data_IF_894982145226
#
_entry.id   IF_894982145226
#
_cell.length_a   1.000
_cell.length_b   1.000
_cell.length_c   1.000
_cell.angle_alpha   90.00
_cell.angle_beta   90.00
_cell.angle_gamma   90.00
#
_symmetry.space_group_name_H-M   'P 1'
#
loop_
_entity.id
_entity.type
_entity.pdbx_description
1 polymer ?
#
# COMPACT_ATOMS: atom_id res chain seq x y z
N UNK A 1 12.39 21.99 -15.09
CA UNK A 1 12.37 21.55 -15.91
C UNK A 1 12.80 20.01 -15.20
N UNK A 2 12.09 19.27 -14.61
CA UNK A 2 12.53 17.77 -14.58
C UNK A 2 11.13 16.94 -14.51
N UNK A 3 10.13 17.90 -14.00
CA UNK A 3 8.73 16.55 -13.44
C UNK A 3 8.61 15.24 -14.77
N UNK A 4 8.15 16.13 -15.71
CA UNK A 4 7.16 15.25 -16.93
C UNK A 4 8.19 13.87 -17.79
N UNK A 5 9.72 14.04 -17.63
CA UNK A 5 10.49 12.98 -18.50
C UNK A 5 10.64 11.95 -17.15
N UNK A 6 11.14 12.14 -15.71
CA UNK A 6 11.37 11.22 -14.90
C UNK A 6 9.81 10.58 -14.82
N UNK A 7 8.56 10.95 -14.80
CA UNK A 7 7.05 10.12 -14.57
C UNK A 7 6.97 9.31 -15.66
N UNK A 8 7.25 9.46 -16.91
CA UNK A 8 7.19 8.39 -17.88
C UNK A 8 8.26 7.05 -18.13
N UNK A 9 9.01 7.32 -17.62
CA UNK A 9 10.28 6.53 -17.17
C UNK A 9 9.67 5.49 -15.81
N UNK A 10 8.88 6.34 -15.26
CA UNK A 10 9.08 5.39 -13.64
C UNK A 10 7.16 4.91 -13.82
N UNK A 11 6.25 5.42 -14.63
CA UNK A 11 4.59 4.55 -15.33
C UNK A 11 5.51 3.15 -16.23
N UNK A 12 6.79 3.79 -16.74
CA UNK A 12 6.74 2.33 -18.29
C UNK A 12 7.47 1.18 -17.07
N UNK A 13 8.35 1.60 -15.91
CA UNK A 13 8.82 0.23 -15.29
C UNK A 13 7.93 -0.03 -14.72
N UNK A 14 6.72 0.36 -13.95
CA UNK A 14 5.81 0.22 -13.25
C UNK A 14 4.92 -1.31 -13.95
N UNK A 15 4.55 -0.51 -15.82
CA UNK A 15 3.99 -1.60 -16.57
C UNK A 15 4.75 -2.49 -16.79
N UNK A 16 6.28 -2.29 -17.16
CA UNK A 16 6.88 -3.26 -17.47
C UNK A 16 6.78 -4.18 -16.43
N UNK A 17 7.10 -4.38 -14.85
CA UNK A 17 6.97 -5.13 -13.37
C UNK A 17 5.44 -5.47 -13.42
N UNK A 18 4.47 -5.41 -14.20
CA UNK A 18 2.92 -5.77 -13.83
C UNK A 18 2.78 -7.05 -14.81
N UNK A 19 3.56 -7.17 -16.07
CA UNK A 19 3.18 -7.34 -17.34
C UNK A 19 4.32 -8.73 -16.95
N UNK A 20 5.15 -8.72 -16.33
CA UNK A 20 6.59 -9.82 -15.87
C UNK A 20 6.78 -10.31 -15.02
N UNK A 21 5.67 -10.55 -14.30
CA UNK A 21 5.49 -11.23 -12.69
C UNK A 21 6.02 -12.53 -12.43
N UNK A 22 6.46 -13.58 -13.32
CA UNK A 22 7.51 -14.26 -12.71
C UNK A 22 9.24 -13.83 -12.83
N UNK A 23 9.31 -12.95 -13.37
CA UNK A 23 10.55 -11.74 -12.92
C UNK A 23 10.12 -11.32 -11.54
N UNK A 24 8.95 -10.37 -11.84
CA UNK A 24 9.20 -9.73 -10.38
C UNK A 24 8.86 -10.75 -9.21
N UNK A 25 8.18 -12.06 -9.01
CA UNK A 25 8.63 -12.75 -7.76
C UNK A 25 9.94 -13.52 -7.77
N UNK A 26 10.79 -13.47 -8.59
CA UNK A 26 11.61 -13.94 -8.30
C UNK A 26 12.98 -12.75 -7.67
N UNK A 27 12.91 -11.59 -8.35
CA UNK A 27 13.56 -10.49 -7.61
C UNK A 27 12.74 -9.80 -6.59
N UNK A 28 12.14 -10.19 -6.13
CA UNK A 28 10.77 -10.20 -4.84
C UNK A 28 10.73 -11.01 -3.51
N UNK A 29 11.89 -12.08 -3.71
CA UNK A 29 12.16 -13.48 -2.72
C UNK A 29 11.02 -13.98 -2.10
N UNK A 30 9.70 -14.21 -3.93
CA UNK A 30 8.35 -14.62 -4.02
C UNK A 30 7.51 -14.17 -3.81
N UNK A 31 7.58 -12.91 -3.28
CA UNK A 31 6.81 -11.62 -2.90
C UNK A 31 5.84 -10.79 -4.47
N UNK A 32 4.40 -10.81 -4.42
CA UNK A 32 4.27 -10.25 -5.42
C UNK A 32 3.38 -8.94 -5.31
N UNK A 33 4.61 -7.81 -5.40
CA UNK A 33 4.31 -6.76 -4.62
C UNK A 33 4.78 -5.74 -5.37
N UNK A 34 4.80 -4.67 -5.73
CA UNK A 34 5.40 -3.17 -6.55
C UNK A 34 5.37 -2.31 -5.52
N UNK A 35 6.69 -1.84 -5.01
CA UNK A 35 6.43 -0.41 -4.43
C UNK A 35 6.78 0.65 -5.05
N UNK A 36 6.05 1.76 -5.58
CA UNK A 36 6.04 2.58 -6.33
C UNK A 36 6.13 3.96 -5.49
N UNK A 37 7.49 4.69 -6.04
CA UNK A 37 7.91 5.24 -4.87
C UNK A 37 7.98 6.81 -5.63
N UNK A 38 7.39 7.69 -4.85
CA UNK A 38 7.36 9.16 -4.89
C UNK A 38 7.32 10.13 -3.65
N UNK A 39 7.64 11.12 -3.79
CA UNK A 39 8.17 12.34 -2.85
C UNK A 39 6.32 12.38 -2.22
N UNK A 40 6.23 12.85 -0.96
CA UNK A 40 4.75 12.84 -0.22
C UNK A 40 4.53 14.52 -1.08
N UNK A 41 4.95 14.97 -1.25
CA UNK A 41 4.57 16.23 -1.52
C UNK A 41 3.77 16.62 -3.02
N UNK A 42 3.57 15.75 -4.10
CA UNK A 42 4.12 15.22 -5.11
C UNK A 42 2.95 13.96 -5.42
N UNK A 43 1.95 13.41 -4.08
CA UNK A 43 1.53 12.14 -3.99
C UNK A 43 0.05 12.36 -5.32
N UNK A 44 -0.69 13.77 -5.02
CA UNK A 44 -1.58 13.97 -5.88
C UNK A 44 -1.58 13.80 -7.77
N UNK A 45 -0.20 14.37 -7.94
CA UNK A 45 -0.01 14.23 -9.47
C UNK A 45 0.33 12.70 -9.81
N UNK A 46 0.97 12.22 -8.87
CA UNK A 46 0.95 10.38 -9.32
C UNK A 46 -0.48 9.81 -8.90
N UNK A 47 -1.42 10.16 -8.20
CA UNK A 47 -2.58 9.85 -8.28
C UNK A 47 -3.28 9.97 -9.87
N UNK A 48 -3.62 11.27 -10.14
CA UNK A 48 -4.07 12.03 -10.81
C UNK A 48 -3.59 10.87 -12.35
N UNK A 49 -2.08 10.89 -12.45
CA UNK A 49 -1.66 10.50 -13.47
C UNK A 49 -2.18 8.89 -13.36
N UNK A 50 -2.01 8.03 -12.43
CA UNK A 50 -2.46 6.59 -12.40
C UNK A 50 -3.78 6.92 -12.84
N UNK A 51 -4.42 7.45 -12.63
CA UNK A 51 -5.97 7.62 -12.86
C UNK A 51 -6.31 7.46 -14.47
N UNK A 52 -5.69 8.09 -15.08
CA UNK A 52 -5.47 8.32 -16.30
C UNK A 52 -5.18 7.27 -17.47
N UNK A 53 -3.68 6.88 -16.87
CA UNK A 53 -3.12 6.05 -17.39
C UNK A 53 -4.22 4.43 -17.23
N UNK A 54 -4.41 3.77 -15.97
CA UNK A 54 -5.05 2.87 -15.70
C UNK A 54 -6.29 2.73 -15.63
N UNK A 55 -6.97 3.73 -15.39
CA UNK A 55 -8.57 3.95 -15.74
C UNK A 55 -8.73 2.70 -14.74
N UNK A 56 -10.15 1.98 -15.63
CA UNK A 56 -10.94 0.35 -15.43
C UNK A 56 -10.01 -0.75 -14.80
N UNK A 57 -9.18 -0.62 -15.45
CA UNK A 57 -7.72 -2.10 -15.10
C UNK A 57 -7.02 -2.12 -13.73
N UNK A 58 -7.34 -1.19 -12.98
CA UNK A 58 -6.67 -0.92 -11.32
C UNK A 58 -7.99 -0.54 -10.73
N UNK A 59 -8.13 -1.28 -9.63
CA UNK A 59 -8.64 -0.94 -8.30
C UNK A 59 -8.00 0.10 -7.58
N UNK A 60 -7.86 1.55 -7.52
CA UNK A 60 -7.76 1.88 -5.95
C UNK A 60 -7.82 1.58 -4.91
N UNK A 61 -7.60 1.46 -4.26
CA UNK A 61 -7.77 1.02 -3.06
C UNK A 61 -7.46 2.47 -1.85
N UNK A 62 -7.99 3.08 -1.41
CA UNK A 62 -7.96 4.36 -0.42
C UNK A 62 -8.19 3.72 0.95
N UNK A 63 -6.96 4.06 1.70
CA UNK A 63 -6.38 3.50 2.74
C UNK A 63 -7.14 4.47 3.71
N UNK A 64 -6.98 5.58 3.22
CA UNK A 64 -7.88 6.77 4.20
C UNK A 64 -9.06 6.88 4.55
N UNK A 65 -9.71 6.08 3.66
CA UNK A 65 -11.05 5.53 3.95
C UNK A 65 -11.63 4.22 4.65
N UNK A 66 -10.59 3.67 4.04
CA UNK A 66 -10.75 2.34 4.81
C UNK A 66 -10.48 2.82 6.61
N UNK A 67 -9.51 3.52 6.81
CA UNK A 67 -9.36 3.83 8.57
C UNK A 67 -10.49 4.54 8.67
N UNK A 68 -10.77 5.22 8.16
CA UNK A 68 -12.11 6.57 8.46
C UNK A 68 -13.54 5.36 8.49
N UNK A 69 -13.43 4.18 7.47
CA UNK A 69 -14.67 3.26 7.85
C UNK A 69 -14.39 1.88 8.79
N UNK A 70 -13.25 1.93 9.48
CA UNK A 70 -12.62 1.12 10.47
C UNK A 70 -13.33 1.87 11.86
N UNK A 71 -12.60 3.18 11.77
CA UNK A 71 -13.26 3.65 13.09
C UNK A 71 -14.42 4.04 13.21
N UNK A 72 -15.66 4.93 12.39
CA UNK A 72 -16.92 5.12 12.24
C UNK A 72 -17.70 3.62 12.15
N UNK A 73 -17.17 2.27 12.05
CA UNK A 73 -17.82 1.05 12.98
C UNK A 73 -18.60 1.19 13.71
N UNK A 74 -17.60 1.61 14.91
CA UNK A 74 -18.30 1.80 16.56
C UNK A 74 -18.78 3.30 16.91
N UNK A 75 -18.24 4.14 15.75
CA UNK A 75 -18.14 5.74 16.22
C UNK A 75 -17.29 6.43 16.74
N UNK A 76 -16.45 7.15 16.28
CA UNK A 76 -15.45 8.00 17.02
C UNK A 76 -15.61 7.95 18.44
N UNK A 77 -16.47 8.27 19.44
CA UNK A 77 -16.58 8.24 20.96
C UNK A 77 -16.05 6.98 21.73
N UNK A 78 -16.94 5.31 20.78
CA UNK A 78 -16.49 4.43 21.46
C UNK A 78 -15.14 3.89 21.18
N UNK A 79 -14.44 4.26 19.61
CA UNK A 79 -13.63 4.06 19.35
C UNK A 79 -12.31 4.89 20.23
N UNK A 80 -12.75 5.87 20.54
CA UNK A 80 -11.44 6.62 21.49
C UNK A 80 -11.61 6.58 22.42
N UNK A 81 -12.32 5.43 23.12
CA UNK A 81 -12.54 4.76 24.50
C UNK A 81 -11.60 3.54 24.00
N UNK A 82 -11.85 2.86 23.23
CA UNK A 82 -11.18 1.62 22.59
C UNK A 82 -9.61 2.02 22.75
N UNK A 83 -9.17 3.20 21.88
CA UNK A 83 -7.74 3.35 21.72
C UNK A 83 -6.81 3.96 22.76
N UNK A 84 -7.79 4.41 23.71
CA UNK A 84 -6.86 4.93 25.14
C UNK A 84 -6.97 3.28 25.92
N UNK A 85 -7.88 2.50 26.16
CA UNK A 85 -7.62 1.33 26.78
C UNK A 85 -6.50 0.76 26.36
N UNK A 86 -6.05 0.47 25.19
CA UNK A 86 -5.01 -0.08 24.61
C UNK A 86 -3.73 0.63 24.10
N UNK A 87 -3.78 2.58 24.74
CA UNK A 87 -2.54 3.57 25.08
C UNK A 87 -1.07 2.24 25.13
N UNK A 88 -0.83 1.97 25.85
CA UNK A 88 0.45 0.89 26.05
C UNK A 88 1.01 -0.39 24.68
N UNK A 89 -0.15 -0.23 23.64
CA UNK A 89 -0.06 -1.35 22.94
C UNK A 89 -1.35 -0.97 21.60
N UNK A 90 -0.88 0.21 21.23
CA UNK A 90 -2.10 1.40 20.21
C UNK A 90 -2.09 0.43 18.91
N UNK A 91 -1.32 -0.47 18.75
CA UNK A 91 -0.99 -1.24 16.98
C UNK A 91 -1.99 -2.41 17.02
N UNK A 92 -2.12 -3.14 18.57
CA UNK A 92 -3.56 -4.14 18.42
C UNK A 92 -4.87 -3.06 18.18
N UNK A 93 -5.02 -2.29 18.52
CA UNK A 93 -6.27 -1.41 17.98
C UNK A 93 -6.67 -1.93 16.43
N UNK A 94 -5.49 -1.74 15.36
CA UNK A 94 -5.58 -1.73 13.88
C UNK A 94 -4.78 -3.27 13.02
N UNK A 95 -4.52 -4.27 14.06
CA UNK A 95 -4.21 -5.37 13.80
C UNK A 95 -3.77 -6.34 14.93
N UNK A 96 -4.38 -7.30 14.99
CA UNK A 96 -4.92 -8.67 16.12
C UNK A 96 -5.11 -9.68 15.91
N UNK A 97 -4.98 -10.62 16.70
CA UNK A 97 -4.97 -11.85 16.50
C UNK A 97 -6.49 -12.30 16.97
N UNK A 98 -7.61 -11.02 16.73
CA UNK A 98 -9.20 -11.63 17.87
C UNK A 98 -9.75 -11.92 16.26
N UNK A 99 -11.19 -12.61 16.14
CA UNK A 99 -11.57 -12.68 15.21
C UNK A 99 -12.53 -11.96 14.94
N UNK A 100 -12.85 -10.44 15.39
CA UNK A 100 -13.53 -9.24 14.90
C UNK A 100 -12.49 -8.69 13.56
N UNK A 101 -12.94 -8.54 12.96
CA UNK A 101 -11.91 -7.33 11.33
C UNK A 101 -11.62 -5.77 11.88
N UNK A 102 -10.09 -6.67 11.70
CA UNK A 102 -9.61 -4.85 11.78
C UNK A 102 -9.13 -4.64 10.89
N UNK A 103 -8.52 -3.12 10.63
CA UNK A 103 -8.04 -2.05 9.69
C UNK A 103 -7.74 -2.99 8.90
N UNK A 104 -6.43 -4.19 9.43
CA UNK A 104 -5.94 -4.85 8.44
C UNK A 104 -7.01 -5.83 7.95
N UNK A 105 -7.34 -6.12 8.08
CA UNK A 105 -8.40 -7.53 7.74
C UNK A 105 -9.36 -6.82 6.48
N UNK A 106 -9.50 -5.28 6.98
CA UNK A 106 -10.12 -4.73 5.51
C UNK A 106 -9.47 -4.19 4.83
N UNK A 107 -8.23 -3.98 4.49
CA UNK A 107 -7.20 -4.13 3.61
C UNK A 107 -6.92 -4.80 2.78
N UNK A 108 -6.61 -6.34 3.21
CA UNK A 108 -7.01 -7.67 2.70
C UNK A 108 -7.79 -7.97 1.88
N UNK A 109 -9.09 -7.59 2.71
CA UNK A 109 -9.91 -7.65 1.63
C UNK A 109 -10.50 -6.99 1.03
N UNK A 110 -9.97 -5.73 0.66
CA UNK A 110 -10.20 -4.45 -0.16
C UNK A 110 -9.02 -5.48 -1.61
N UNK A 111 -8.24 -5.65 -1.17
CA UNK A 111 -7.01 -6.41 -2.49
C UNK A 111 -7.68 -7.40 -2.90
N UNK A 112 -8.23 -8.47 -1.97
CA UNK A 112 -8.71 -9.64 -2.71
C UNK A 112 -10.09 -9.27 -3.57
N UNK A 113 -10.80 -8.29 -3.26
CA UNK A 113 -11.95 -8.16 -3.94
C UNK A 113 -11.49 -7.02 -5.43
N UNK A 114 -10.56 -7.19 -5.40
CA UNK A 114 -10.25 -6.10 -6.94
C UNK A 114 -9.33 -7.02 -7.14
N UNK A 115 -8.86 -8.19 -7.08
CA UNK A 115 -8.46 -9.89 -7.54
C UNK A 115 -9.14 -10.61 -8.06
N UNK A 116 -10.21 -10.38 -7.53
CA UNK A 116 -11.66 -11.37 -7.88
C UNK A 116 -12.09 -10.66 -9.36
N UNK A 117 -12.23 -9.34 -9.30
CA UNK A 117 -12.70 -8.69 -10.51
C UNK A 117 -11.67 -8.44 -11.73
N UNK A 118 -10.44 -9.08 -11.49
CA UNK A 118 -9.33 -8.95 -12.38
C UNK A 118 -8.62 -8.29 -12.76
N UNK A 119 -9.07 -7.18 -11.71
CA UNK A 119 -8.40 -5.68 -11.62
C UNK A 119 -6.78 -5.95 -10.62
N UNK A 120 -6.10 -5.07 -11.17
CA UNK A 120 -5.21 -4.59 -10.40
C UNK A 120 -4.78 -4.13 -9.28
N UNK A 121 -5.13 -4.11 -7.68
CA UNK A 121 -5.08 -3.93 -6.49
C UNK A 121 -4.15 -2.92 -6.66
N UNK A 122 -4.21 -1.32 -6.14
CA UNK A 122 -3.61 -0.09 -5.84
C UNK A 122 -3.86 0.32 -5.07
N UNK A 123 -3.02 0.24 -4.28
CA UNK A 123 -2.72 0.73 -2.17
C UNK A 123 -2.58 2.80 -2.31
N UNK A 124 -3.44 3.23 -2.10
CA UNK A 124 -3.22 5.10 -2.47
C UNK A 124 -3.27 5.25 -0.54
N UNK A 125 -3.13 6.60 -0.17
CA UNK A 125 -2.69 7.04 0.68
C UNK A 125 -2.16 6.07 1.85
N UNK A 126 -0.82 5.35 1.35
CA UNK A 126 -0.97 4.89 2.23
C UNK A 126 -0.05 5.07 3.68
N UNK A 127 0.29 6.29 3.50
CA UNK A 127 0.86 7.44 4.80
C UNK A 127 0.10 7.34 5.77
N UNK A 128 -1.45 6.64 5.50
CA UNK A 128 -2.39 6.83 6.94
C UNK A 128 -1.96 5.89 7.86
N UNK A 129 -1.22 4.66 7.01
CA UNK A 129 -0.91 3.46 7.99
C UNK A 129 0.29 4.08 9.27
N UNK A 130 1.09 5.02 9.04
CA UNK A 130 1.80 5.91 10.37
C UNK A 130 1.28 5.99 11.03
N UNK A 131 1.57 5.10 12.87
CA UNK A 131 1.07 4.97 14.16
C UNK A 131 -0.14 3.81 13.74
N UNK A 132 -0.38 3.69 13.02
CA UNK A 132 -1.53 2.00 13.22
C UNK A 132 -0.13 0.80 13.64
N UNK A 133 0.60 0.90 13.01
CA UNK A 133 1.52 -0.40 13.67
C UNK A 133 1.27 -1.59 12.36
N UNK A 134 0.71 -1.42 11.58
CA UNK A 134 0.52 -1.66 10.33
C UNK A 134 1.70 -1.17 9.40
N UNK A 135 2.56 -2.25 8.47
CA UNK A 135 3.60 -1.53 7.93
C UNK A 135 3.49 -2.64 6.59
N UNK A 136 3.96 -1.78 5.27
CA UNK A 136 3.46 -2.63 3.97
C UNK A 136 4.39 -4.18 4.04
N UNK A 137 5.40 -4.30 5.21
CA UNK A 137 6.05 -5.65 4.84
C UNK A 137 4.83 -6.97 5.42
N UNK A 138 3.83 -6.41 5.86
CA UNK A 138 2.28 -6.82 7.06
C UNK A 138 1.74 -7.77 5.78
N UNK A 139 1.52 -6.51 4.91
CA UNK A 139 0.43 -6.45 3.58
C UNK A 139 1.10 -7.51 2.24
N UNK A 140 2.33 -7.07 1.94
CA UNK A 140 2.73 -8.15 1.00
C UNK A 140 3.66 -8.99 1.37
N UNK A 141 4.04 -9.76 2.41
CA UNK A 141 4.01 -10.98 3.53
C UNK A 141 2.84 -12.10 3.31
N UNK A 142 1.61 -11.28 3.71
CA UNK A 142 -0.02 -11.74 3.42
C UNK A 142 -0.01 -12.75 2.46
N UNK A 143 -0.63 -13.96 2.86
CA UNK A 143 -0.88 -15.03 1.99
C UNK A 143 -1.65 -14.56 0.85
N UNK A 144 -2.49 -14.47 0.72
CA UNK A 144 -3.85 -13.99 -0.38
C UNK A 144 -2.64 -13.00 -1.24
N UNK A 145 -2.01 -11.73 -1.02
CA UNK A 145 -1.44 -11.35 -1.37
C UNK A 145 -0.49 -11.59 -1.76
N UNK A 146 0.47 -12.51 -1.38
CA UNK A 146 1.64 -13.35 -2.11
C UNK A 146 1.16 -14.09 -3.44
N UNK A 147 -0.34 -14.88 -3.63
CA UNK A 147 -1.00 -15.55 -4.58
C UNK A 147 -1.83 -14.97 -5.33
N UNK A 148 -1.78 -13.66 -5.53
CA UNK A 148 -2.92 -12.54 -6.57
C UNK A 148 -2.25 -12.70 -7.82
N UNK A 149 -3.61 -12.88 -8.85
CA UNK A 149 -3.33 -13.27 -9.82
C UNK A 149 -2.67 -11.98 -11.10
N UNK A 150 -2.81 -11.07 -10.03
CA UNK A 150 -2.00 -9.28 -10.64
C UNK A 150 -1.22 -9.31 -9.50
N UNK A 151 -0.05 -8.26 -9.44
CA UNK A 151 1.26 -7.83 -8.64
C UNK A 151 0.01 -6.82 -7.62
N UNK A 152 0.52 -6.82 -6.22
CA UNK A 152 -0.30 -5.69 -5.43
C UNK A 152 0.76 -4.18 -5.71
N UNK A 153 0.19 -3.31 -6.48
CA UNK A 153 1.02 -2.03 -6.34
C UNK A 153 0.68 -1.09 -5.06
N UNK A 154 1.64 -0.62 -4.54
CA UNK A 154 1.72 0.27 -3.11
C UNK A 154 2.37 1.80 -3.92
N UNK A 155 1.30 2.83 -3.89
CA UNK A 155 1.50 4.44 -3.65
C UNK A 155 2.44 4.62 -2.69
N UNK A 156 3.85 4.76 -2.48
CA UNK A 156 3.90 4.88 -1.57
C UNK A 156 5.38 6.13 -1.58
N UNK A 157 4.45 7.23 -0.20
CA UNK A 157 5.37 8.43 -0.43
C UNK A 157 6.52 8.33 0.53
N UNK A 158 7.94 8.42 -0.09
CA UNK A 158 8.45 8.12 0.31
C UNK A 158 10.27 8.80 -0.23
N UNK A 159 11.29 9.14 0.66
CA UNK A 159 12.23 9.50 -0.33
C UNK A 159 13.10 8.67 -0.60
N UNK A 160 14.27 8.55 -1.25
CA UNK A 160 15.51 7.64 -1.78
C UNK A 160 16.25 8.12 -1.09
N UNK A 161 17.40 7.64 -0.76
CA UNK A 161 18.85 8.25 -0.18
C UNK A 161 19.90 7.56 -0.48
N UNK A 162 20.68 7.44 -1.53
CA UNK A 162 21.84 6.13 -2.03
C UNK A 162 20.68 5.35 -2.41
N UNK A 163 20.63 4.14 -1.26
CA UNK A 163 19.83 2.43 -1.75
C UNK A 163 18.60 2.31 -0.45
N UNK A 164 18.79 3.38 0.42
CA UNK A 164 18.02 3.15 1.58
C UNK A 164 16.19 4.07 0.88
N UNK A 165 15.29 3.02 1.71
CA UNK A 165 14.21 3.57 1.19
C UNK A 165 13.80 4.63 2.49
N UNK A 166 13.02 5.49 2.46
CA UNK A 166 11.99 6.80 4.12
C UNK A 166 11.10 6.63 3.61
N UNK A 167 10.11 5.82 4.46
CA UNK A 167 8.64 6.45 3.91
C UNK A 167 8.33 7.89 5.02
N UNK A 168 7.33 8.59 4.26
CA UNK A 168 7.19 9.67 4.93
C UNK A 168 8.27 10.58 4.83
N UNK A 169 9.46 10.49 4.17
CA UNK A 169 10.60 11.44 4.29
C UNK A 169 11.79 11.06 5.60
N UNK A 170 11.15 10.14 6.24
CA UNK A 170 12.22 9.95 7.65
C UNK A 170 11.92 8.40 8.03
N UNK A 171 11.07 7.24 8.21
CA UNK A 171 10.54 6.17 8.42
C UNK A 171 11.69 5.03 7.73
N UNK A 172 12.71 4.73 7.87
CA UNK A 172 13.24 3.76 7.09
C UNK A 172 12.29 2.63 7.16
N UNK A 173 12.89 2.18 5.74
CA UNK A 173 11.29 1.07 5.36
C UNK A 173 12.06 -0.40 4.41
N UNK A 174 11.23 -1.07 4.79
CA UNK A 174 11.78 -1.95 3.94
C UNK A 174 11.91 -2.74 2.36
N UNK A 175 12.46 -2.69 1.63
CA UNK A 175 12.00 -3.09 0.28
C UNK A 175 12.25 -5.04 -0.07
N UNK A 176 12.00 -5.67 1.07
CA UNK A 176 11.85 -7.54 1.11
C UNK A 176 10.42 -7.39 0.75
N UNK A 177 10.28 -8.11 -0.17
CA UNK A 177 9.24 -8.88 -0.76
C UNK A 177 8.40 -8.19 -1.88
N UNK A 178 9.22 -6.91 -2.68
CA UNK A 178 8.68 -5.92 -3.85
C UNK A 178 10.05 -5.72 -3.98
N UNK A 179 9.48 -5.65 -5.62
CA UNK A 179 9.91 -4.63 -6.58
C UNK A 179 10.10 -3.41 -5.96
N UNK A 180 10.97 -2.32 -6.38
CA UNK A 180 10.96 -1.24 -6.02
C UNK A 180 10.71 -0.38 -7.57
N UNK A 181 9.78 0.35 -7.87
CA UNK A 181 9.57 1.51 -8.86
C UNK A 181 10.11 3.16 -8.20
N UNK A 182 11.72 3.47 -8.80
CA UNK A 182 11.79 4.45 -8.19
C UNK A 182 12.33 5.91 -8.80
#
# INVERSE_FOLDING_TARGET
MPYIADHKQKFADLDFNIDNQDQLRRQANGGNSILFSYQPDEEHLYLEKASEIYGDKVVFIDISQLLVRFIDADGWGAFAEYYRDFSNTPHKVFMSEDPEPDLFDLIISAIKQASEQDKIPVLIRSGCLFGTGIDNVNIMEQRDVMNLKHPLVIFYPSKIEEDNIFFLNFKPASKYRCTLVK
#
